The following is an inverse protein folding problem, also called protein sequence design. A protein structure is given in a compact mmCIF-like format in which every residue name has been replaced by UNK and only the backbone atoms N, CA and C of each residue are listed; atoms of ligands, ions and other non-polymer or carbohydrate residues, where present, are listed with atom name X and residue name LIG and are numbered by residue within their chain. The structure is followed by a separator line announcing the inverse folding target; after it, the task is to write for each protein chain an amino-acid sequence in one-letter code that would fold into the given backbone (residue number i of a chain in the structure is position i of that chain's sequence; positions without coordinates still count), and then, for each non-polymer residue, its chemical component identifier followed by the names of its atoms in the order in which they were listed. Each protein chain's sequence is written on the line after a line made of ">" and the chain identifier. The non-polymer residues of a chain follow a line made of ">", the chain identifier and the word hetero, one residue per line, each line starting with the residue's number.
data_IF_079604620958
#
_entry.id   IF_079604620958
#
_cell.length_a   1.000
_cell.length_b   1.000
_cell.length_c   1.000
_cell.angle_alpha   90.00
_cell.angle_beta   90.00
_cell.angle_gamma   90.00
#
_symmetry.space_group_name_H-M   'P 1'
#
loop_
_entity.id
_entity.type
_entity.pdbx_description
1 polymer ?
#
# COMPACT_ATOMS: atom_id res chain seq x y z
N UNK A 1 -11.93 -11.47 18.86
CA UNK A 1 -10.95 -10.59 19.04
C UNK A 1 -9.29 -11.32 18.71
N UNK A 2 -8.58 -11.95 18.92
CA UNK A 2 -7.49 -12.23 18.86
C UNK A 2 -7.40 -12.74 17.24
N UNK A 3 -7.86 -13.44 16.91
CA UNK A 3 -7.33 -13.54 15.34
C UNK A 3 -8.08 -12.68 14.42
N UNK A 4 -9.55 -12.25 14.26
CA UNK A 4 -10.41 -11.53 13.31
C UNK A 4 -10.04 -10.45 13.21
N UNK A 5 -9.79 -9.74 14.70
CA UNK A 5 -9.26 -8.38 14.88
C UNK A 5 -7.90 -7.89 14.24
N UNK A 6 -6.71 -8.13 14.37
CA UNK A 6 -5.54 -8.20 13.71
C UNK A 6 -5.56 -8.30 12.21
N UNK A 7 -5.93 -9.34 11.68
CA UNK A 7 -6.47 -9.77 10.32
C UNK A 7 -6.93 -8.52 9.34
N UNK A 8 -8.27 -8.27 10.08
CA UNK A 8 -8.62 -7.23 9.97
C UNK A 8 -8.51 -6.09 8.90
N UNK A 9 -7.54 -5.03 10.39
CA UNK A 9 -6.39 -4.31 10.18
C UNK A 9 -5.09 -4.72 9.56
N UNK A 10 -4.95 -5.96 9.83
CA UNK A 10 -3.45 -5.72 8.52
C UNK A 10 -4.16 -5.68 7.29
N UNK A 11 -5.46 -6.37 7.15
CA UNK A 11 -5.63 -6.90 5.66
C UNK A 11 -6.62 -4.90 4.80
N UNK A 12 -6.84 -4.11 5.86
CA UNK A 12 -7.64 -2.88 5.05
C UNK A 12 -6.85 -1.77 5.68
N UNK A 13 -6.12 -1.81 6.75
CA UNK A 13 -4.60 -0.92 7.50
C UNK A 13 -5.94 0.12 8.02
N UNK A 14 -6.97 -0.70 8.87
CA UNK A 14 -8.36 0.71 8.93
C UNK A 14 -8.55 0.11 10.10
N UNK A 15 -9.11 0.68 11.81
CA UNK A 15 -9.75 0.05 12.77
C UNK A 15 -10.71 -0.61 12.38
N UNK A 16 -11.10 -1.43 13.48
CA UNK A 16 -11.23 -2.62 12.77
C UNK A 16 -13.00 -2.43 13.07
N UNK A 17 -13.13 -1.31 14.01
CA UNK A 17 -14.53 -0.71 14.25
C UNK A 17 -15.50 0.01 13.29
N UNK A 18 -14.13 0.81 12.17
CA UNK A 18 -14.27 1.98 11.59
C UNK A 18 -14.27 0.69 9.69
N UNK A 19 -13.93 -0.63 9.93
CA UNK A 19 -13.61 -1.40 8.68
C UNK A 19 -14.89 -1.82 8.10
N UNK A 20 -15.23 -1.60 6.57
CA UNK A 20 -15.80 -2.04 5.71
C UNK A 20 -16.27 -3.77 5.71
N UNK A 21 -16.96 -4.07 6.43
CA UNK A 21 -17.15 -5.87 7.22
C UNK A 21 -17.46 -6.39 5.64
N UNK A 22 -18.15 -6.00 4.36
CA UNK A 22 -18.15 -6.36 2.91
C UNK A 22 -16.61 -6.32 2.06
N UNK A 23 -15.64 -5.39 2.51
CA UNK A 23 -14.51 -5.40 1.98
C UNK A 23 -13.67 -7.10 2.85
N UNK A 24 -13.89 -6.76 4.02
CA UNK A 24 -13.00 -8.09 4.74
C UNK A 24 -13.98 -9.12 4.57
N UNK A 25 -15.49 -9.38 3.88
CA UNK A 25 -15.63 -10.70 3.74
C UNK A 25 -14.81 -10.94 2.13
N UNK A 26 -14.66 -10.12 1.70
CA UNK A 26 -14.08 -10.89 0.55
C UNK A 26 -12.69 -11.10 0.60
N UNK A 27 -11.80 -10.05 1.39
CA UNK A 27 -10.39 -10.89 1.49
C UNK A 27 -10.94 -12.05 2.25
N UNK A 28 -11.68 -12.17 3.19
CA UNK A 28 -11.32 -13.60 4.02
C UNK A 28 -12.03 -14.60 2.71
N UNK A 29 -13.17 -14.55 1.50
CA UNK A 29 -13.37 -15.68 0.61
C UNK A 29 -11.95 -15.85 -0.19
N UNK A 30 -11.39 -14.81 -0.94
CA UNK A 30 -10.49 -14.74 -1.74
C UNK A 30 -9.28 -15.32 -1.01
N UNK A 31 -8.92 -15.10 0.39
CA UNK A 31 -7.39 -15.40 0.98
C UNK A 31 -7.62 -16.49 1.70
N UNK A 32 -8.81 -17.34 2.15
CA UNK A 32 -8.90 -18.05 2.88
C UNK A 32 -9.96 -19.38 1.98
N UNK A 33 -10.61 -19.43 1.31
CA UNK A 33 -11.71 -20.26 0.89
C UNK A 33 -11.90 -21.00 -0.47
N UNK A 34 -10.88 -20.34 -1.48
CA UNK A 34 -10.58 -20.11 -2.87
C UNK A 34 -9.92 -21.83 -3.21
N UNK A 35 -9.76 -22.62 -1.73
CA UNK A 35 -9.78 -23.92 -2.29
C UNK A 35 -8.01 -24.24 -1.53
N UNK A 36 -7.49 -25.54 -2.09
CA UNK A 36 -6.05 -26.22 -0.98
C UNK A 36 -5.02 -25.16 -1.58
N UNK A 37 -4.32 -24.77 -0.42
CA UNK A 37 -2.98 -23.83 -0.90
C UNK A 37 -3.28 -22.23 -0.62
N UNK A 38 -5.20 -21.39 -0.84
CA UNK A 38 -5.59 -20.62 -0.55
C UNK A 38 -5.08 -19.48 0.25
N UNK A 39 -4.35 -20.06 1.69
CA UNK A 39 -4.22 -19.63 2.38
C UNK A 39 -2.89 -19.29 2.50
N UNK A 40 -2.27 -19.91 1.59
CA UNK A 40 -0.51 -19.46 1.84
C UNK A 40 0.33 -18.31 1.29
N UNK A 41 0.83 -17.68 2.31
CA UNK A 41 1.42 -16.32 1.74
C UNK A 41 2.26 -16.79 1.07
N UNK A 42 2.81 -16.03 0.02
CA UNK A 42 3.61 -15.84 -0.90
C UNK A 42 4.46 -14.61 0.05
N UNK A 43 5.64 -14.96 0.50
CA UNK A 43 7.29 -13.90 0.33
C UNK A 43 7.90 -13.75 -0.01
N UNK A 44 8.34 -12.72 -0.88
CA UNK A 44 9.30 -12.73 -1.66
C UNK A 44 10.72 -12.01 -1.37
N UNK A 45 11.94 -13.09 -1.58
CA UNK A 45 13.21 -12.90 -1.01
C UNK A 45 13.64 -11.58 -1.76
N UNK A 46 13.38 -10.64 -2.70
CA UNK A 46 13.66 -10.07 -3.28
C UNK A 46 13.33 -8.39 -2.80
N UNK A 47 13.72 -7.30 -2.83
CA UNK A 47 12.63 -6.27 -2.88
C UNK A 47 11.19 -6.13 -3.85
N UNK A 48 10.98 -5.38 -3.40
CA UNK A 48 9.74 -5.76 -4.30
C UNK A 48 9.41 -4.50 -5.98
N UNK A 49 10.35 -3.75 -5.32
CA UNK A 49 11.27 -2.84 -6.62
C UNK A 49 11.31 -3.93 -7.76
N UNK A 50 12.32 -4.71 -7.37
CA UNK A 50 13.03 -5.74 -8.26
C UNK A 50 11.67 -6.79 -8.78
N UNK A 51 11.07 -6.98 -7.94
CA UNK A 51 9.70 -8.27 -8.40
C UNK A 51 8.83 -7.69 -9.68
N UNK A 52 8.35 -6.68 -9.62
CA UNK A 52 7.76 -5.97 -10.47
C UNK A 52 8.12 -4.90 -11.62
N UNK A 53 8.32 -3.47 -10.88
CA UNK A 53 8.58 -2.56 -11.50
C UNK A 53 9.73 -2.68 -12.08
N UNK A 54 11.08 -3.18 -11.72
CA UNK A 54 11.78 -3.76 -12.80
C UNK A 54 11.83 -3.84 -13.91
N UNK A 55 11.28 -5.47 -13.48
CA UNK A 55 10.96 -6.38 -15.11
C UNK A 55 9.91 -5.40 -15.96
N UNK A 56 8.82 -4.62 -15.56
CA UNK A 56 8.04 -4.01 -16.23
C UNK A 56 8.87 -3.00 -17.00
N UNK A 57 9.75 -1.69 -16.39
CA UNK A 57 10.35 -0.96 -16.70
C UNK A 57 11.68 -1.76 -17.93
N UNK A 58 11.96 -2.74 -17.99
CA UNK A 58 13.08 -3.51 -18.93
C UNK A 58 12.14 -4.14 -20.05
N UNK A 59 10.77 -4.65 -19.63
CA UNK A 59 9.97 -4.93 -20.91
C UNK A 59 9.87 -3.82 -21.73
N UNK A 60 8.89 -2.44 -20.90
CA UNK A 60 8.40 -1.59 -21.60
C UNK A 60 10.08 -0.51 -22.66
N UNK A 61 10.82 -0.94 -22.12
CA UNK A 61 12.22 -0.19 -22.54
C UNK A 61 12.46 -1.31 -23.81
N UNK A 62 12.07 -2.63 -24.06
CA UNK A 62 12.03 -3.57 -24.88
C UNK A 62 11.15 -3.38 -25.83
N UNK A 63 10.54 -2.80 -25.69
CA UNK A 63 9.11 -2.56 -26.87
C UNK A 63 9.30 -1.32 -27.22
N UNK A 64 9.69 -0.60 -27.11
CA UNK A 64 10.52 0.71 -27.34
C UNK A 64 9.14 1.92 -26.62
N UNK A 65 8.40 1.73 -25.99
CA UNK A 65 8.49 2.78 -24.87
C UNK A 65 9.74 3.84 -23.79
N UNK A 66 9.16 4.59 -24.31
CA UNK A 66 10.07 5.48 -23.31
C UNK A 66 10.11 5.61 -21.86
N UNK A 67 11.05 5.78 -21.41
CA UNK A 67 10.79 6.01 -19.95
C UNK A 67 11.82 7.18 -19.27
N UNK A 68 10.70 8.17 -18.29
CA UNK A 68 11.29 9.47 -18.34
C UNK A 68 11.38 9.71 -16.70
N UNK A 69 12.44 8.96 -16.55
CA UNK A 69 12.39 8.77 -14.60
C UNK A 69 12.96 10.61 -14.30
N UNK A 70 12.43 10.97 -13.29
CA UNK A 70 13.19 12.35 -12.88
C UNK A 70 12.02 13.59 -13.17
N UNK A 71 10.97 12.84 -13.99
CA UNK A 71 10.14 14.06 -15.28
C UNK A 71 9.10 14.33 -14.06
N UNK A 72 8.63 15.33 -13.39
CA UNK A 72 7.36 15.61 -12.56
C UNK A 72 6.62 16.43 -13.53
N UNK A 73 5.47 16.05 -14.10
CA UNK A 73 4.38 16.29 -14.65
C UNK A 73 4.04 17.44 -14.10
N UNK A 74 3.92 18.66 -14.91
CA UNK A 74 3.57 19.96 -14.05
C UNK A 74 1.62 20.88 -14.92
N UNK A 75 1.86 20.07 -15.93
CA UNK A 75 0.81 21.00 -16.35
C UNK A 75 -0.04 19.90 -17.66
N UNK A 76 -1.21 19.64 -17.43
CA UNK A 76 -2.08 18.59 -18.27
C UNK A 76 -2.90 19.75 -19.00
N UNK A 77 -3.35 19.58 -20.43
CA UNK A 77 -4.24 20.75 -20.90
C UNK A 77 -4.91 19.94 -22.18
N UNK A 78 -6.23 20.28 -22.76
CA UNK A 78 -6.76 19.48 -23.60
C UNK A 78 -6.64 20.17 -24.86
N UNK A 79 -6.49 19.24 -25.61
CA UNK A 79 -5.55 20.03 -27.05
C UNK A 79 -7.17 19.56 -28.48
N UNK A 80 -8.06 19.68 -28.50
CA UNK A 80 -9.09 18.81 -29.40
C UNK A 80 -9.33 17.48 -28.71
N UNK A 81 -9.41 16.59 -29.21
CA UNK A 81 -9.43 14.87 -28.75
C UNK A 81 -8.40 14.39 -28.28
N UNK A 82 -7.27 15.24 -28.16
CA UNK A 82 -6.39 14.96 -27.69
C UNK A 82 -5.80 15.83 -26.11
N UNK A 83 -4.71 15.48 -25.91
CA UNK A 83 -3.64 16.00 -24.60
C UNK A 83 -2.75 16.67 -24.89
N UNK A 84 -1.99 17.93 -24.36
CA UNK A 84 -0.70 18.19 -23.86
C UNK A 84 -0.88 18.16 -22.56
N UNK A 85 0.77 17.17 -22.40
CA UNK A 85 1.26 16.85 -21.42
C UNK A 85 2.59 17.98 -21.21
N UNK A 86 2.97 18.64 -20.37
CA UNK A 86 3.67 19.44 -20.61
C UNK A 86 4.41 20.31 -21.84
N UNK A 87 2.94 20.57 -22.69
CA UNK A 87 3.26 20.93 -24.20
C UNK A 87 3.75 19.52 -25.20
N UNK A 88 3.94 18.35 -24.92
CA UNK A 88 4.35 17.24 -25.86
C UNK A 88 2.68 16.97 -25.83
N UNK A 89 1.95 16.39 -27.10
CA UNK A 89 1.06 15.68 -27.15
C UNK A 89 0.79 14.33 -27.45
N UNK A 90 -0.48 14.21 -26.51
CA UNK A 90 -0.63 12.84 -26.78
C UNK A 90 -2.22 12.25 -26.87
N UNK A 91 -2.51 11.20 -27.63
CA UNK A 91 -3.76 10.40 -27.96
C UNK A 91 -4.86 10.45 -26.89
N UNK A 92 -4.06 9.90 -25.58
CA UNK A 92 -4.54 9.45 -24.36
C UNK A 92 -3.74 9.55 -23.24
N UNK A 93 -3.97 9.73 -22.44
CA UNK A 93 -3.56 10.26 -20.89
C UNK A 93 -3.98 9.16 -19.85
N UNK A 94 -2.97 8.25 -19.09
CA UNK A 94 -3.37 7.56 -17.62
C UNK A 94 -2.60 7.77 -16.70
N UNK A 95 -3.37 8.53 -15.71
CA UNK A 95 -2.62 8.90 -14.28
C UNK A 95 -2.99 7.91 -13.90
N UNK A 96 -1.13 7.57 -13.14
CA UNK A 96 -0.81 5.99 -12.50
C UNK A 96 -0.40 6.46 -11.10
N UNK A 97 -0.14 7.86 -10.89
CA UNK A 97 0.27 8.23 -9.63
C UNK A 97 -1.02 8.10 -8.12
N UNK A 98 -0.32 9.08 -7.32
CA UNK A 98 -1.12 8.99 -6.11
C UNK A 98 -1.95 9.50 -6.49
N UNK A 99 -3.44 9.54 -5.51
CA UNK A 99 -4.96 10.32 -6.13
C UNK A 99 -4.55 11.74 -5.73
N UNK A 100 -3.94 12.26 -5.05
CA UNK A 100 -3.47 13.46 -4.90
C UNK A 100 -2.51 14.60 -5.61
N UNK A 101 -1.68 13.32 -6.37
CA UNK A 101 -1.05 14.06 -7.57
C UNK A 101 -2.14 13.78 -8.71
N UNK A 102 -2.44 12.81 -8.54
CA UNK A 102 -3.18 12.64 -9.74
C UNK A 102 -4.62 14.28 -10.20
N UNK A 103 -4.93 14.42 -8.82
CA UNK A 103 -6.00 15.87 -8.45
C UNK A 103 -5.28 16.93 -9.24
N UNK A 104 -3.78 17.07 -8.48
CA UNK A 104 -3.02 18.41 -8.84
C UNK A 104 -2.73 18.43 -10.18
N UNK A 105 -2.84 17.42 -10.98
CA UNK A 105 -2.57 17.36 -12.64
C UNK A 105 -3.84 17.27 -13.15
N UNK A 106 -5.05 17.44 -12.89
CA UNK A 106 -6.47 17.14 -13.04
C UNK A 106 -7.04 18.70 -13.06
N UNK A 107 -6.67 19.51 -11.64
CA UNK A 107 -6.81 20.67 -11.88
C UNK A 107 -6.33 21.43 -13.30
N UNK A 108 -5.37 21.25 -12.96
CA UNK A 108 -4.61 22.41 -14.35
C UNK A 108 -4.94 22.05 -15.48
N UNK A 109 -5.85 20.94 -15.90
CA UNK A 109 -6.23 20.67 -17.06
C UNK A 109 -7.26 21.66 -17.05
N UNK A 110 -7.98 22.30 -16.77
CA UNK A 110 -9.02 22.69 -16.72
C UNK A 110 -10.48 22.18 -17.03
N UNK A 111 -10.30 21.27 -17.11
CA UNK A 111 -11.89 20.68 -17.45
C UNK A 111 -13.08 20.50 -16.39
N UNK A 112 -13.65 19.94 -15.97
CA UNK A 112 -14.69 19.73 -15.48
C UNK A 112 -14.63 18.03 -14.79
N UNK A 113 -13.92 17.98 -13.73
CA UNK A 113 -14.02 16.86 -12.99
C UNK A 113 -14.46 16.91 -11.70
N UNK A 114 -15.33 17.86 -11.45
CA UNK A 114 -16.09 18.02 -10.14
C UNK A 114 -16.18 17.00 -9.37
N UNK A 115 -16.78 16.47 -9.90
CA UNK A 115 -17.06 14.65 -8.85
C UNK A 115 -16.02 13.96 -8.78
N UNK A 116 -15.05 13.89 -9.87
CA UNK A 116 -14.01 13.02 -9.61
C UNK A 116 -12.94 13.46 -8.59
N UNK A 117 -12.70 15.06 -8.57
CA UNK A 117 -11.93 15.32 -7.87
C UNK A 117 -12.31 15.55 -6.48
N UNK A 118 -14.08 15.60 -5.91
CA UNK A 118 -14.17 15.57 -4.29
C UNK A 118 -14.21 14.14 -4.03
N UNK A 119 -14.34 12.91 -4.96
CA UNK A 119 -14.37 11.47 -4.52
C UNK A 119 -12.51 11.30 -4.34
N UNK A 120 -11.23 11.50 -4.98
CA UNK A 120 -10.28 11.29 -4.80
C UNK A 120 -9.42 12.14 -3.66
N UNK A 121 -10.24 13.06 -3.85
CA UNK A 121 -9.50 13.99 -2.44
C UNK A 121 -10.24 13.67 -1.01
N UNK A 122 -11.59 13.22 -0.97
CA UNK A 122 -12.07 12.71 0.01
C UNK A 122 -11.55 11.44 0.90
N UNK A 123 -10.78 10.86 0.19
CA UNK A 123 -9.89 9.64 0.53
C UNK A 123 -9.12 10.00 2.18
N UNK A 124 -9.27 9.63 2.87
CA UNK A 124 -9.00 9.65 4.64
C UNK A 124 -8.15 8.34 4.58
N UNK A 125 -6.50 8.84 5.07
CA UNK A 125 -5.33 7.90 4.25
C UNK A 125 -5.08 6.99 6.52
N UNK A 126 -4.75 6.30 6.30
CA UNK A 126 -3.93 5.50 7.70
C UNK A 126 -2.48 5.25 7.20
N UNK A 127 -1.82 5.30 8.41
CA UNK A 127 -0.71 5.18 8.51
C UNK A 127 0.04 3.86 8.94
N UNK A 128 1.00 3.52 7.89
CA UNK A 128 1.77 2.22 8.51
C UNK A 128 2.89 2.43 9.00
N UNK A 129 3.23 1.78 10.40
CA UNK A 129 4.66 1.67 10.66
C UNK A 129 6.11 0.91 11.06
N UNK A 130 7.00 0.67 10.12
CA UNK A 130 7.37 -0.18 10.64
C UNK A 130 9.14 -0.04 11.37
N UNK A 131 8.83 -0.95 12.59
CA UNK A 131 10.28 -0.41 13.12
C UNK A 131 11.13 -1.78 12.68
N UNK A 132 12.33 -0.99 12.65
CA UNK A 132 13.58 -1.60 12.27
C UNK A 132 14.19 -2.42 13.16
N UNK A 133 14.44 -3.52 13.72
CA UNK A 133 15.06 -3.52 15.03
C UNK A 133 16.22 -4.77 15.03
N UNK A 134 17.37 -4.59 15.20
CA UNK A 134 18.66 -5.54 14.98
C UNK A 134 19.11 -5.79 16.21
N UNK A 135 19.45 -7.07 16.50
CA UNK A 135 20.19 -7.91 17.48
C UNK A 135 19.51 -9.00 18.35
N UNK A 136 18.55 -9.56 17.32
CA UNK A 136 17.73 -10.98 17.48
C UNK A 136 18.67 -12.26 17.64
N UNK A 137 18.77 -12.87 18.61
CA UNK A 137 20.16 -14.04 18.65
C UNK A 137 20.17 -15.41 18.00
N UNK A 138 17.93 -15.59 17.65
CA UNK A 138 17.49 -16.81 16.63
C UNK A 138 16.97 -16.55 15.42
N UNK A 139 17.00 -17.10 14.46
CA UNK A 139 15.99 -17.01 13.94
C UNK A 139 14.46 -17.44 14.30
N UNK A 140 13.49 -16.52 14.07
CA UNK A 140 12.41 -16.69 14.29
C UNK A 140 11.98 -18.15 13.66
N UNK A 141 10.58 -18.30 14.05
CA UNK A 141 9.85 -19.91 13.85
C UNK A 141 9.94 -20.02 12.01
N UNK A 142 9.00 -18.72 11.79
CA UNK A 142 9.18 -18.50 10.47
C UNK A 142 9.50 -17.31 9.84
N UNK A 143 9.44 -17.47 8.55
CA UNK A 143 10.13 -15.86 8.15
C UNK A 143 9.12 -14.69 8.67
N UNK A 144 7.81 -14.74 8.88
CA UNK A 144 6.81 -14.38 9.49
C UNK A 144 6.09 -14.86 10.13
N UNK A 145 5.73 -14.31 11.33
CA UNK A 145 4.88 -14.50 12.61
C UNK A 145 4.18 -13.51 13.16
N UNK A 146 2.64 -14.11 13.67
CA UNK A 146 1.44 -13.15 14.32
C UNK A 146 2.11 -12.69 15.47
N UNK A 147 1.95 -11.80 16.27
CA UNK A 147 2.07 -11.22 17.47
C UNK A 147 0.94 -10.91 17.43
N UNK A 148 0.24 -10.68 19.12
CA UNK A 148 -0.60 -10.66 19.81
C UNK A 148 -0.30 -9.08 19.86
N UNK A 149 -1.47 -8.23 19.27
CA UNK A 149 -1.75 -6.40 19.22
C UNK A 149 -2.52 -6.34 20.25
N UNK A 150 -2.44 -5.04 20.72
CA UNK A 150 -3.24 -3.81 21.62
C UNK A 150 -2.41 -2.97 22.01
N UNK A 151 -3.40 -2.08 22.64
CA UNK A 151 -3.17 -0.89 23.13
C UNK A 151 -1.05 -0.82 23.45
N UNK A 152 -0.68 -1.64 24.23
CA UNK A 152 0.66 -1.61 24.76
C UNK A 152 1.56 -2.33 23.77
N UNK A 153 1.02 -3.36 22.36
CA UNK A 153 1.89 -4.37 21.86
C UNK A 153 1.24 -4.04 20.79
N UNK A 154 1.82 -2.95 19.82
CA UNK A 154 1.19 -2.21 18.30
C UNK A 154 1.25 -3.03 17.18
N UNK A 155 2.25 -4.07 17.42
CA UNK A 155 2.81 -5.09 16.47
C UNK A 155 1.50 -5.66 15.80
N UNK A 156 1.45 -5.99 14.56
CA UNK A 156 0.33 -6.93 14.72
C UNK A 156 1.47 -8.42 13.87
N UNK A 157 2.13 -8.06 13.29
CA UNK A 157 3.23 -9.17 12.62
C UNK A 157 4.67 -8.29 12.75
N UNK A 158 5.55 -9.75 12.33
CA UNK A 158 7.30 -9.45 12.47
C UNK A 158 7.77 -10.58 11.67
N UNK A 159 8.76 -9.55 10.66
CA UNK A 159 9.50 -10.09 9.98
C UNK A 159 10.69 -10.57 10.02
N UNK A 160 11.37 -11.76 9.74
CA UNK A 160 12.73 -11.74 10.42
C UNK A 160 13.42 -11.88 8.53
N UNK A 161 14.31 -10.97 9.06
CA UNK A 161 14.74 -10.26 7.48
C UNK A 161 15.65 -10.97 7.14
N UNK A 162 16.07 -11.95 7.95
CA UNK A 162 17.47 -12.91 7.81
C UNK A 162 16.95 -13.96 6.95
N UNK A 163 15.58 -14.37 7.07
CA UNK A 163 15.30 -16.04 6.45
C UNK A 163 14.81 -15.48 5.31
N UNK A 164 14.72 -13.96 5.17
CA UNK A 164 13.93 -12.99 3.35
C UNK A 164 15.22 -12.72 2.23
N UNK A 165 16.46 -13.48 2.91
CA UNK A 165 17.59 -12.73 1.73
C UNK A 165 18.27 -11.19 2.54
N UNK A 166 17.69 -10.83 3.47
CA UNK A 166 18.07 -9.55 4.30
C UNK A 166 19.15 -9.63 5.32
N UNK A 167 19.68 -9.25 6.44
CA UNK A 167 20.64 -8.93 7.06
C UNK A 167 19.89 -10.06 8.35
N UNK A 168 20.81 -10.78 9.04
CA UNK A 168 20.77 -12.05 9.66
C UNK A 168 20.59 -10.96 10.95
N UNK A 169 19.50 -11.42 11.95
CA UNK A 169 19.47 -10.58 13.28
C UNK A 169 18.22 -9.53 12.91
N UNK A 170 18.03 -8.78 11.97
CA UNK A 170 17.09 -7.48 11.45
C UNK A 170 16.01 -8.79 11.87
N UNK A 171 15.17 -7.43 12.41
CA UNK A 171 13.61 -7.62 12.60
C UNK A 171 12.70 -6.88 12.20
N UNK A 172 12.03 -6.92 11.42
CA UNK A 172 10.78 -5.92 11.00
C UNK A 172 9.24 -5.88 11.50
N UNK A 173 9.27 -5.20 12.15
CA UNK A 173 7.98 -4.75 13.09
C UNK A 173 6.99 -3.97 12.50
N UNK A 174 5.67 -4.65 12.02
CA UNK A 174 4.70 -3.94 11.02
C UNK A 174 3.59 -3.40 12.01
N UNK A 175 2.99 -2.45 11.78
CA UNK A 175 1.93 -1.79 12.75
C UNK A 175 1.29 -0.98 11.60
N UNK A 176 0.03 -1.58 11.49
CA UNK A 176 -1.02 -0.83 10.84
C UNK A 176 -1.91 0.30 11.63
N UNK A 177 -2.62 0.74 10.77
CA UNK A 177 -3.22 1.78 11.34
C UNK A 177 -2.75 2.61 12.61
N UNK A 178 -1.38 3.12 12.39
CA UNK A 178 -0.42 3.58 13.51
C UNK A 178 -0.89 5.09 13.66
N UNK A 179 -1.34 5.29 14.51
CA UNK A 179 -1.66 6.69 15.27
C UNK A 179 -0.57 7.11 16.48
N UNK A 180 0.46 6.27 16.78
CA UNK A 180 1.23 6.29 18.19
C UNK A 180 2.56 7.32 17.72
N UNK A 181 2.60 8.08 18.41
CA UNK A 181 4.32 8.81 18.40
C UNK A 181 5.22 7.94 18.28
N UNK A 182 6.32 8.08 17.70
CA UNK A 182 7.63 7.63 17.40
C UNK A 182 8.17 6.91 18.37
N UNK A 183 8.65 7.65 19.19
CA UNK A 183 9.40 7.24 20.40
C UNK A 183 8.59 6.27 21.38
N UNK A 184 7.14 6.86 21.56
CA UNK A 184 6.50 5.62 22.19
C UNK A 184 6.21 4.18 21.49
N UNK A 185 6.09 4.19 20.14
CA UNK A 185 5.98 3.29 19.29
C UNK A 185 7.26 2.42 19.27
N UNK A 186 8.52 2.69 18.97
CA UNK A 186 9.41 1.90 19.42
C UNK A 186 9.55 1.12 20.87
N UNK A 187 9.70 1.89 21.90
CA UNK A 187 9.48 1.69 23.05
C UNK A 187 8.56 0.58 23.47
N UNK A 188 7.43 0.80 22.93
CA UNK A 188 6.53 -0.44 22.54
C UNK A 188 6.31 -1.85 21.82
N UNK A 189 6.87 -1.89 20.62
CA UNK A 189 7.64 -2.89 20.23
C UNK A 189 8.41 -3.60 20.36
N UNK A 190 9.74 -2.61 20.95
CA UNK A 190 10.93 -3.59 21.98
C UNK A 190 10.26 -4.66 22.82
N UNK A 191 9.46 -3.95 23.64
CA UNK A 191 8.85 -4.31 25.42
C UNK A 191 8.02 -5.51 24.58
N UNK A 192 7.39 -5.10 23.31
CA UNK A 192 6.73 -6.61 23.20
C UNK A 192 6.97 -7.37 21.91
N UNK A 193 8.51 -7.52 21.48
CA UNK A 193 9.51 -8.55 20.90
C UNK A 193 10.26 -8.76 22.11
N UNK A 194 10.67 -8.38 23.73
CA UNK A 194 10.73 -9.18 24.71
C UNK A 194 10.11 -10.38 25.33
N UNK A 195 8.67 -9.82 25.50
CA UNK A 195 7.74 -10.56 26.20
C UNK A 195 7.30 -11.74 24.92
N UNK A 196 7.00 -11.23 23.89
CA UNK A 196 6.25 -12.22 23.01
C UNK A 196 7.16 -13.38 22.47
N UNK A 197 8.26 -12.68 21.72
CA UNK A 197 9.52 -13.29 21.17
C UNK A 197 10.99 -13.79 22.02
N UNK A 198 10.97 -13.73 23.46
CA UNK A 198 11.72 -13.79 24.04
C UNK A 198 13.20 -13.05 23.32
N UNK A 199 13.12 -12.03 23.31
CA UNK A 199 14.26 -11.20 22.20
C UNK A 199 14.42 -9.45 23.30
N UNK A 200 14.68 -9.60 24.04
CA UNK A 200 14.75 -8.17 25.27
C UNK A 200 16.00 -7.29 24.74
N UNK A 201 17.09 -7.93 24.26
CA UNK A 201 18.36 -7.39 23.47
C UNK A 201 18.33 -6.60 22.34
N UNK A 202 16.85 -6.27 21.97
CA UNK A 202 16.17 -5.95 20.30
C UNK A 202 17.24 -4.29 20.65
N UNK A 203 17.89 -3.84 19.48
CA UNK A 203 18.07 -2.20 19.47
C UNK A 203 17.31 -1.65 17.91
N UNK A 204 16.34 -0.89 18.20
CA UNK A 204 16.17 -0.34 16.92
C UNK A 204 17.13 0.32 16.48
N UNK A 205 16.68 0.02 14.68
CA UNK A 205 18.12 0.51 13.50
C UNK A 205 17.04 1.60 13.31
N UNK A 206 15.72 1.46 12.42
CA UNK A 206 15.27 2.49 11.95
C UNK A 206 13.65 2.41 12.52
N UNK A 207 13.07 3.51 12.20
CA UNK A 207 11.10 3.81 12.06
C UNK A 207 10.90 4.00 11.03
N UNK A 208 10.49 3.33 9.89
CA UNK A 208 9.60 4.56 8.58
C UNK A 208 8.04 4.31 8.79
N UNK A 209 7.68 5.56 8.63
CA UNK A 209 6.26 5.87 9.19
C UNK A 209 5.85 6.35 7.48
N UNK A 210 4.99 5.97 6.55
CA UNK A 210 4.55 5.80 5.86
C UNK A 210 2.92 6.83 6.02
N UNK A 211 2.77 7.61 5.86
CA UNK A 211 1.76 8.48 6.69
C UNK A 211 0.38 8.20 5.87
N UNK A 212 0.09 8.31 4.56
CA UNK A 212 -0.77 7.46 3.09
C UNK A 212 -0.15 6.36 2.82
N UNK A 213 -0.32 5.37 3.69
CA UNK A 213 -0.14 4.18 3.31
C UNK A 213 -0.81 3.47 2.60
N UNK A 214 -2.05 3.41 2.62
CA UNK A 214 -3.50 3.06 2.18
C UNK A 214 -4.62 4.10 2.33
N UNK A 215 -5.51 4.43 2.16
CA UNK A 215 -6.83 4.80 2.65
C UNK A 215 -7.57 4.13 3.21
N UNK A 216 -8.18 4.85 4.06
CA UNK A 216 -8.91 3.79 5.06
C UNK A 216 -10.55 3.17 4.14
N UNK A 217 -11.05 1.88 4.50
CA UNK A 217 -11.56 0.98 3.96
C UNK A 217 -12.94 0.94 4.66
N UNK A 218 -13.61 2.89 4.81
CA UNK A 218 -14.98 2.60 5.92
C UNK A 218 -16.39 1.43 4.82
N UNK A 219 -17.23 2.35 5.39
CA UNK A 219 -18.58 1.65 4.67
C UNK A 219 -18.71 2.96 4.15
N UNK A 220 -19.44 2.44 2.65
CA UNK A 220 -19.79 3.61 1.88
C UNK A 220 -18.63 4.08 1.15
N UNK A 221 -17.44 3.88 1.19
CA UNK A 221 -16.25 4.54 0.57
C UNK A 221 -16.68 4.94 -0.83
N UNK A 222 -17.17 6.15 -1.32
CA UNK A 222 -16.95 6.45 -2.50
C UNK A 222 -15.57 6.84 -3.14
N UNK A 223 -15.27 5.94 -4.14
CA UNK A 223 -13.94 5.98 -4.75
C UNK A 223 -14.08 6.63 -6.22
N UNK A 224 -13.19 7.27 -6.90
CA UNK A 224 -12.85 7.92 -8.24
C UNK A 224 -13.41 6.89 -9.15
N UNK A 225 -14.21 6.82 -10.30
CA UNK A 225 -14.30 6.49 -11.47
C UNK A 225 -12.71 6.08 -12.29
N UNK A 226 -12.22 4.92 -12.90
CA UNK A 226 -11.39 5.08 -13.92
C UNK A 226 -11.51 6.93 -14.85
N UNK A 227 -12.32 6.74 -15.66
CA UNK A 227 -12.30 7.91 -16.57
C UNK A 227 -12.61 9.09 -15.53
N UNK A 228 -11.61 9.94 -15.90
CA UNK A 228 -11.86 11.90 -15.61
C UNK A 228 -12.36 12.20 -16.55
N UNK A 229 -12.15 12.02 -18.07
CA UNK A 229 -12.94 13.01 -19.44
C UNK A 229 -12.46 12.58 -20.50
N UNK A 230 -12.71 12.31 -21.70
CA UNK A 230 -12.66 11.44 -22.84
C UNK A 230 -10.83 11.85 -22.77
N UNK A 231 -10.37 10.50 -23.27
CA UNK A 231 -8.91 10.49 -23.57
C UNK A 231 -8.42 10.30 -22.00
N UNK A 232 -8.66 10.56 -20.96
CA UNK A 232 -8.10 10.74 -19.86
C UNK A 232 -8.67 10.03 -19.01
N UNK A 233 -7.90 8.93 -18.54
CA UNK A 233 -7.60 7.92 -17.01
C UNK A 233 -7.08 8.28 -15.67
N UNK A 234 -7.67 7.61 -14.88
CA UNK A 234 -6.95 7.20 -13.77
C UNK A 234 -6.78 5.73 -13.45
N UNK A 235 -5.61 5.15 -13.51
CA UNK A 235 -5.40 3.99 -12.52
C UNK A 235 -4.71 4.21 -11.41
N UNK A 236 -4.64 3.08 -10.16
CA UNK A 236 -4.32 2.46 -9.17
C UNK A 236 -5.20 2.07 -8.03
N UNK A 237 -5.01 2.19 -7.14
CA UNK A 237 -5.70 0.98 -6.05
C UNK A 237 -6.78 1.78 -5.57
N UNK A 238 -6.82 2.95 -5.70
CA UNK A 238 -7.65 4.19 -5.11
C UNK A 238 -8.85 4.27 -5.71
N UNK A 239 -8.60 3.72 -7.56
CA UNK A 239 -9.85 4.13 -8.25
C UNK A 239 -10.60 2.27 -7.86
N UNK A 240 -12.30 2.70 -8.52
CA UNK A 240 -13.31 1.91 -8.03
C UNK A 240 -12.94 0.72 -8.77
N UNK A 241 -12.93 -0.66 -8.01
CA UNK A 241 -13.30 -1.60 -8.09
C UNK A 241 -13.04 -2.75 -6.75
N UNK A 242 -13.02 -3.96 -7.32
CA UNK A 242 -13.17 -4.92 -6.18
C UNK A 242 -12.32 -5.52 -4.98
N UNK A 243 -10.83 -4.19 -5.36
CA UNK A 243 -9.42 -4.53 -4.28
C UNK A 243 -9.01 -3.31 -3.92
N UNK A 244 -9.93 -2.82 -3.02
CA UNK A 244 -9.51 -1.20 -3.08
C UNK A 244 -7.88 -1.50 -1.97
N UNK A 245 -7.72 -0.30 -1.99
CA UNK A 245 -6.01 -0.28 -0.98
C UNK A 245 -4.86 -1.13 -1.37
N UNK A 246 -4.97 -1.97 -2.28
CA UNK A 246 -4.44 -3.08 -3.01
C UNK A 246 -3.54 -3.38 -3.86
N UNK A 247 -2.35 -4.17 -4.12
CA UNK A 247 -1.53 -4.25 -5.37
C UNK A 247 -2.46 -4.18 -6.56
N UNK A 248 -3.11 -5.62 -6.48
CA UNK A 248 -4.14 -5.98 -7.16
C UNK A 248 -5.10 -5.01 -7.57
N UNK A 249 -5.84 -4.50 -6.89
CA UNK A 249 -6.69 -3.26 -7.58
C UNK A 249 -5.57 -2.55 -8.24
N UNK A 250 -4.62 -2.29 -7.98
CA UNK A 250 -3.78 -1.21 -8.78
C UNK A 250 -3.68 -1.86 -10.07
N UNK A 251 -3.05 -2.80 -10.56
CA UNK A 251 -2.75 -3.99 -11.14
C UNK A 251 -3.85 -4.22 -12.07
N UNK A 252 -5.03 -4.27 -11.46
CA UNK A 252 -6.32 -4.51 -12.66
C UNK A 252 -7.11 -3.18 -12.87
N UNK A 253 -6.55 -2.27 -12.25
CA UNK A 253 -7.39 -1.03 -12.98
C UNK A 253 -6.58 -0.88 -13.94
N UNK A 254 -4.49 -0.94 -13.78
CA UNK A 254 -4.39 -0.34 -14.65
C UNK A 254 -4.36 -1.28 -15.98
N UNK A 255 -4.99 -2.33 -15.75
CA UNK A 255 -5.69 -3.59 -17.13
C UNK A 255 -6.70 -3.11 -18.16
N UNK A 256 -7.57 -1.95 -17.10
CA UNK A 256 -8.85 -1.70 -17.96
C UNK A 256 -8.50 -0.03 -18.25
N UNK A 257 -7.40 0.58 -18.21
CA UNK A 257 -6.99 1.71 -18.65
C UNK A 257 -6.39 2.09 -20.25
#
# INVERSE_FOLDING_TARGET
>A
QELIEPLCVSALNTPVEESSGQVFLRVLNDALFTGRGGADLLLPRVDLGRLLPDAAAARLAGGGAQLRLGCRVQALQPAGNAWLVDGERFDRVVLAGAPWDAARVVRSAGVDATHWLAAAEGLRYEAIATVYAQGAKRALAAPMVALRSGPATPAQFVFDRGQLGGPQGLLAFVVSANDTERDALQSQVLAQAATQLDEPGLRVLQTVVEKRATFACTPGLVRPAMGIAPGLLACGDYVEGPYPATLEGAIRSGGGA
#
